data_IF_527173996856
#
_entry.id   IF_527173996856
#
_cell.length_a   1.000
_cell.length_b   1.000
_cell.length_c   1.000
_cell.angle_alpha   90.00
_cell.angle_beta   90.00
_cell.angle_gamma   90.00
#
_symmetry.space_group_name_H-M   'P 1'
#
loop_
_entity.id
_entity.type
_entity.pdbx_description
1 polymer ?
#
# COMPACT_ATOMS: atom_id res chain seq x y z
N UNK A 1 -0.60 -24.07 7.21
CA UNK A 1 -0.66 -23.12 6.16
C UNK A 1 0.48 -21.46 6.31
N UNK A 2 0.90 -21.64 5.22
CA UNK A 2 2.05 -19.84 5.21
C UNK A 2 1.36 -18.95 5.58
N UNK A 3 2.25 -18.18 6.45
CA UNK A 3 1.48 -17.20 6.66
C UNK A 3 2.69 -15.70 5.12
N UNK A 4 2.14 -14.63 4.91
CA UNK A 4 2.95 -14.21 4.13
C UNK A 4 2.53 -12.53 4.22
N UNK A 5 3.77 -11.41 4.88
CA UNK A 5 3.40 -10.21 5.09
C UNK A 5 4.26 -9.51 4.37
N UNK A 6 3.79 -8.40 3.45
CA UNK A 6 4.69 -7.71 2.55
C UNK A 6 5.33 -5.99 3.32
N UNK A 7 5.80 -5.79 3.49
CA UNK A 7 6.44 -4.16 3.85
C UNK A 7 7.22 -3.45 3.23
N UNK A 8 6.79 -2.34 3.21
CA UNK A 8 8.47 -1.13 2.36
C UNK A 8 8.65 -0.69 3.23
N UNK A 9 10.31 -0.50 3.29
CA UNK A 9 11.08 -0.08 3.93
C UNK A 9 11.21 1.13 3.82
N UNK A 10 11.29 2.39 4.78
CA UNK A 10 12.10 3.74 4.29
C UNK A 10 12.57 4.29 4.96
N UNK A 11 13.47 5.13 4.74
CA UNK A 11 14.33 6.03 5.50
C UNK A 11 13.73 7.59 5.09
N UNK A 12 12.45 8.00 6.28
CA UNK A 12 11.84 9.17 5.85
C UNK A 12 11.21 9.30 4.34
N UNK A 13 11.32 9.99 3.43
CA UNK A 13 11.04 10.13 2.38
C UNK A 13 11.31 8.96 1.03
N UNK A 14 12.25 8.85 1.53
CA UNK A 14 13.38 7.51 0.32
C UNK A 14 12.65 6.03 0.78
N UNK A 15 12.62 5.30 -0.16
CA UNK A 15 11.99 3.70 -0.25
C UNK A 15 13.38 3.41 -0.34
N UNK A 16 13.83 2.55 0.47
CA UNK A 16 15.64 1.75 0.67
C UNK A 16 15.03 0.55 -0.08
N UNK A 17 13.58 -0.13 0.31
CA UNK A 17 13.10 -1.65 -0.32
C UNK A 17 12.48 -2.39 0.41
N UNK A 18 12.28 -3.75 0.36
CA UNK A 18 10.94 -4.42 0.91
C UNK A 18 11.63 -5.48 2.10
N UNK A 19 10.51 -5.51 2.33
CA UNK A 19 10.40 -6.67 3.59
C UNK A 19 9.29 -7.64 3.11
N UNK A 20 9.72 -9.38 3.25
CA UNK A 20 8.48 -10.36 3.59
C UNK A 20 8.74 -11.14 4.49
N UNK A 21 7.97 -11.84 5.62
CA UNK A 21 7.72 -12.41 6.17
C UNK A 21 6.99 -13.89 5.95
N UNK A 22 7.96 -14.38 5.60
CA UNK A 22 7.05 -16.23 5.59
C UNK A 22 7.26 -17.34 6.64
N UNK A 23 6.28 -17.72 7.68
CA UNK A 23 6.19 -18.66 8.27
C UNK A 23 7.29 -18.00 9.51
N UNK A 24 7.35 -16.98 9.78
CA UNK A 24 8.40 -16.35 11.12
C UNK A 24 9.72 -15.65 10.61
N UNK A 25 10.19 -16.13 9.02
CA UNK A 25 11.47 -15.50 8.59
C UNK A 25 10.98 -14.56 7.73
N UNK A 26 12.12 -13.82 8.13
CA UNK A 26 12.22 -12.16 7.28
C UNK A 26 12.96 -12.42 5.91
N UNK A 27 12.96 -11.91 4.81
CA UNK A 27 13.49 -11.75 3.97
C UNK A 27 13.61 -10.26 3.51
N UNK A 28 14.94 -9.79 3.06
CA UNK A 28 14.89 -8.46 2.60
C UNK A 28 15.17 -8.31 1.06
N UNK A 29 14.96 -6.79 0.38
CA UNK A 29 15.63 -6.67 -1.05
C UNK A 29 15.33 -5.61 -0.68
N UNK A 30 16.70 -4.71 -1.24
CA UNK A 30 16.75 -3.30 -1.38
C UNK A 30 16.27 -2.79 -2.60
N UNK A 31 15.42 -1.56 -2.61
CA UNK A 31 14.88 -1.72 -3.86
C UNK A 31 15.67 -1.26 -4.97
N UNK A 32 16.69 -1.50 -5.82
CA UNK A 32 17.17 -1.42 -6.69
C UNK A 32 17.46 -3.50 -7.12
N UNK A 33 17.43 -3.92 -5.99
CA UNK A 33 18.15 -5.78 -5.84
C UNK A 33 16.88 -6.95 -6.56
N UNK A 34 16.79 -8.05 -7.01
CA UNK A 34 15.66 -8.38 -7.60
C UNK A 34 16.05 -9.87 -6.16
N UNK A 35 17.04 -10.31 -5.71
CA UNK A 35 16.72 -11.21 -4.60
C UNK A 35 16.73 -10.83 -3.28
N UNK A 36 15.70 -11.89 -2.81
CA UNK A 36 15.65 -11.93 -1.30
C UNK A 36 16.77 -12.37 -0.60
N UNK A 37 16.87 -11.68 0.37
CA UNK A 37 18.02 -12.08 1.36
C UNK A 37 17.69 -11.95 2.42
N UNK A 38 18.23 -12.55 3.78
CA UNK A 38 18.25 -12.33 5.01
C UNK A 38 18.76 -11.38 6.02
N UNK A 39 19.81 -10.83 5.33
CA UNK A 39 20.26 -9.71 5.70
C UNK A 39 19.42 -8.29 5.64
N UNK A 40 19.45 -7.93 6.97
CA UNK A 40 18.45 -6.57 6.90
C UNK A 40 18.58 -5.20 6.41
N UNK A 41 17.54 -4.45 6.10
CA UNK A 41 18.36 -3.59 5.85
C UNK A 41 17.74 -2.24 6.77
N UNK A 42 18.46 -1.14 6.23
CA UNK A 42 18.32 0.22 7.22
C UNK A 42 17.31 0.34 7.14
N UNK A 43 16.64 1.19 8.08
CA UNK A 43 15.04 1.66 8.00
C UNK A 43 14.31 2.11 9.28
N UNK A 44 13.59 3.80 8.72
CA UNK A 44 13.03 3.93 10.28
C UNK A 44 12.12 3.69 9.86
N UNK A 45 10.57 3.67 8.64
CA UNK A 45 10.08 3.72 8.53
C UNK A 45 9.29 2.54 8.16
N UNK A 46 8.27 1.85 8.29
CA UNK A 46 7.38 0.71 7.38
C UNK A 46 6.21 0.92 7.17
N UNK A 47 6.15 0.29 5.43
CA UNK A 47 4.40 0.83 5.38
C UNK A 47 3.87 -0.65 4.85
N UNK A 48 2.86 -0.67 5.57
CA UNK A 48 2.24 -2.12 5.39
C UNK A 48 1.78 -2.44 3.64
N UNK A 49 2.46 -4.10 3.12
CA UNK A 49 1.55 -4.23 2.16
C UNK A 49 0.42 -4.96 2.53
N UNK A 50 -0.61 -4.65 1.18
CA UNK A 50 -1.82 -5.57 1.53
C UNK A 50 -2.04 -6.20 0.02
N UNK A 51 -2.73 -7.38 0.20
CA UNK A 51 -3.21 -8.65 -0.89
C UNK A 51 -4.36 -7.90 -1.79
N UNK A 52 -4.08 -6.62 -2.57
CA UNK A 52 -4.25 -6.21 -3.65
C UNK A 52 -3.13 -5.36 -4.58
N UNK A 53 -3.36 -5.58 -5.73
CA UNK A 53 -2.61 -5.46 -6.76
C UNK A 53 -3.53 -3.92 -7.52
N UNK A 54 -2.61 -3.07 -8.10
CA UNK A 54 -3.14 -2.21 -8.87
C UNK A 54 -3.51 -2.64 -10.51
N UNK A 55 -3.79 -2.05 -11.32
CA UNK A 55 -3.89 -2.35 -12.80
C UNK A 55 -2.84 -2.97 -13.26
N UNK A 56 -1.70 -2.26 -12.86
CA UNK A 56 -0.45 -2.84 -13.47
C UNK A 56 0.38 -3.91 -12.79
N UNK A 57 -0.53 -4.67 -11.98
CA UNK A 57 0.40 -5.14 -11.00
C UNK A 57 0.89 -5.41 -10.04
N UNK A 58 1.11 -3.85 -9.70
CA UNK A 58 2.03 -3.68 -8.52
C UNK A 58 1.15 -3.47 -6.87
N UNK A 59 1.42 -4.20 -5.97
CA UNK A 59 1.16 -4.31 -4.60
C UNK A 59 0.98 -2.77 -3.94
N UNK A 60 -0.17 -2.76 -3.36
CA UNK A 60 -0.69 -1.79 -2.64
C UNK A 60 -0.24 -1.67 -1.16
N UNK A 61 0.61 -0.46 -0.76
CA UNK A 61 1.28 -0.31 0.66
C UNK A 61 0.66 0.78 1.18
N UNK A 62 0.45 0.81 2.56
CA UNK A 62 -0.21 1.71 2.87
C UNK A 62 0.55 3.61 3.03
N UNK A 63 -0.34 4.16 2.80
CA UNK A 63 0.64 5.71 2.30
C UNK A 63 1.28 5.67 1.07
N UNK A 64 0.41 4.79 0.07
CA UNK A 64 0.91 5.07 -1.47
C UNK A 64 -0.80 6.28 -1.64
N UNK A 65 -0.61 6.70 -2.23
CA UNK A 65 -1.85 7.46 -3.65
C UNK A 65 -2.62 6.83 -4.52
N UNK A 66 -3.66 6.77 -4.89
CA UNK A 66 -4.36 5.99 -5.54
C UNK A 66 -5.00 6.72 -6.12
N UNK A 67 -5.56 6.43 -7.73
CA UNK A 67 -6.66 6.86 -7.98
C UNK A 67 -7.45 5.47 -8.41
N UNK A 68 -8.67 5.87 -7.88
CA UNK A 68 -9.78 5.01 -7.91
C UNK A 68 -11.18 5.05 -8.20
N UNK A 69 -11.74 4.12 -8.29
CA UNK A 69 -13.16 3.84 -8.23
C UNK A 69 -13.80 3.23 -7.84
N UNK A 70 -15.07 3.34 -6.90
CA UNK A 70 -15.63 2.18 -5.81
C UNK A 70 -16.74 1.59 -7.26
N UNK A 71 -16.42 0.16 -7.63
CA UNK A 71 -17.56 -0.44 -8.34
C UNK A 71 -18.92 0.42 -8.41
N UNK A 72 -19.61 0.92 -7.39
CA UNK A 72 -20.83 0.82 -7.69
C UNK A 72 -20.91 2.71 -8.07
N UNK A 73 -20.10 3.20 -8.27
CA UNK A 73 -20.29 4.42 -8.38
C UNK A 73 -19.11 4.97 -9.88
N UNK A 74 -19.53 5.46 -10.32
CA UNK A 74 -19.09 6.64 -11.87
C UNK A 74 -17.71 7.50 -11.82
N UNK A 75 -17.20 7.73 -10.67
CA UNK A 75 -16.47 8.37 -11.20
C UNK A 75 -14.88 7.93 -10.35
N UNK A 76 -13.59 8.24 -11.16
CA UNK A 76 -12.89 8.28 -10.65
C UNK A 76 -12.33 9.18 -9.49
N UNK A 77 -11.47 8.62 -8.54
CA UNK A 77 -11.42 9.57 -7.18
C UNK A 77 -10.12 9.45 -6.88
N UNK A 78 -9.21 10.48 -6.42
CA UNK A 78 -8.02 10.04 -5.71
C UNK A 78 -7.64 10.06 -4.39
N UNK A 79 -7.08 9.09 -3.74
CA UNK A 79 -7.70 8.60 -2.37
C UNK A 79 -5.86 8.47 -2.00
N UNK A 80 -5.81 7.94 -0.46
CA UNK A 80 -4.72 7.04 -0.16
C UNK A 80 -4.86 5.77 0.81
N UNK A 81 -4.32 4.88 0.55
CA UNK A 81 -4.22 3.58 1.14
C UNK A 81 -3.84 3.98 2.86
N UNK A 82 -5.02 3.18 3.73
CA UNK A 82 -4.60 3.60 5.10
C UNK A 82 -5.47 2.36 5.71
N UNK A 83 -4.86 2.13 7.63
CA UNK A 83 -5.40 0.97 7.61
C UNK A 83 -6.14 1.88 8.81
N UNK A 84 -7.44 1.73 9.33
CA UNK A 84 -8.80 2.09 10.10
C UNK A 84 -8.49 1.19 10.96
N UNK A 85 -8.32 1.72 12.37
CA UNK A 85 -7.76 1.01 13.82
C UNK A 85 -8.82 0.39 14.42
N UNK A 86 -10.15 1.31 14.40
CA UNK A 86 -11.34 0.97 14.83
C UNK A 86 -12.06 0.18 13.98
N UNK A 87 -11.67 -0.19 12.75
CA UNK A 87 -12.44 -1.28 11.73
C UNK A 87 -11.81 -2.37 12.03
N UNK A 88 -10.43 -2.33 12.17
CA UNK A 88 -9.21 -3.11 11.97
C UNK A 88 -8.84 -3.53 10.32
N UNK A 89 -9.50 -2.93 9.21
CA UNK A 89 -9.74 -2.79 7.65
C UNK A 89 -8.93 -2.00 7.28
N UNK A 90 -8.07 -2.29 6.35
CA UNK A 90 -7.26 -1.77 5.55
C UNK A 90 -8.59 -1.09 4.30
N UNK A 91 -8.12 0.28 3.81
CA UNK A 91 -9.04 0.56 2.62
C UNK A 91 -8.53 1.91 2.16
N UNK A 92 -9.11 2.61 1.43
CA UNK A 92 -8.53 4.18 0.71
C UNK A 92 -9.32 4.64 1.44
N UNK A 93 -8.79 6.31 1.26
CA UNK A 93 -9.50 7.26 2.41
C UNK A 93 -9.59 8.70 0.91
N UNK A 94 -10.66 8.95 1.03
CA UNK A 94 -10.77 10.37 -0.11
C UNK A 94 -10.18 11.22 0.53
N UNK A 95 -9.31 11.55 -0.80
CA UNK A 95 -8.19 12.59 -0.54
C UNK A 95 -9.04 13.98 0.05
N UNK A 96 -10.76 14.39 -0.69
CA UNK A 96 -11.20 15.50 -0.50
C UNK A 96 -12.29 15.19 0.59
N UNK A 97 -13.16 14.10 0.47
CA UNK A 97 -13.71 14.23 1.72
C UNK A 97 -13.51 13.45 3.31
N UNK A 98 -12.41 12.67 2.87
CA UNK A 98 -11.90 12.08 3.74
C UNK A 98 -12.71 10.89 4.24
N UNK A 99 -13.50 10.41 3.29
CA UNK A 99 -14.14 9.33 3.51
C UNK A 99 -13.37 7.90 3.54
N UNK A 100 -13.87 6.88 4.72
CA UNK A 100 -12.72 5.91 4.06
C UNK A 100 -13.74 4.83 3.94
N UNK A 101 -13.39 3.56 2.70
CA UNK A 101 -13.67 2.49 2.57
C UNK A 101 -13.12 1.50 2.37
N UNK A 102 -13.73 0.73 3.19
CA UNK A 102 -12.58 -0.56 2.80
C UNK A 102 -12.61 -1.55 1.95
N UNK A 103 -11.67 -2.23 1.47
CA UNK A 103 -11.24 -2.83 -0.02
C UNK A 103 -12.48 -4.13 -0.18
N UNK A 104 -12.55 -4.56 1.26
CA UNK A 104 -13.76 -5.30 0.94
C UNK A 104 -15.07 -6.17 2.13
N UNK A 105 -15.48 -6.33 1.59
CA UNK A 105 -16.68 -6.52 2.52
C UNK A 105 -17.40 -7.95 1.99
N UNK A 106 -17.46 -8.90 3.20
CA UNK A 106 -17.55 -9.90 3.17
C UNK A 106 -17.19 -10.68 1.65
N UNK A 107 -15.43 -10.77 1.86
CA UNK A 107 -14.87 -11.15 0.37
C UNK A 107 -14.84 -10.82 -0.91
N UNK A 108 -16.03 -9.84 -0.43
CA UNK A 108 -16.28 -8.77 -2.46
C UNK A 108 -15.16 -7.49 -2.21
N UNK A 109 -14.92 -7.26 -3.30
CA UNK A 109 -13.83 -6.13 -3.50
C UNK A 109 -14.66 -5.18 -3.85
N UNK A 110 -14.38 -3.94 -3.20
CA UNK A 110 -15.47 -2.80 -4.02
C UNK A 110 -15.16 -2.15 -4.36
N UNK A 111 -13.79 -1.85 -5.17
CA UNK A 111 -13.18 -1.36 -6.17
C UNK A 111 -12.44 -1.60 -7.40
N UNK A 112 -12.88 -0.63 -8.27
CA UNK A 112 -12.87 -1.49 -9.45
C UNK A 112 -10.95 -1.56 -9.90
N UNK A 113 -10.83 -3.07 -9.69
CA UNK A 113 -9.27 -3.08 -10.14
C UNK A 113 -8.45 -2.65 -11.28
N UNK A 114 -9.37 -2.85 -12.10
CA UNK A 114 -8.64 -1.74 -13.80
C UNK A 114 -8.65 -0.49 -13.67
N UNK A 115 -9.21 0.41 -12.80
CA UNK A 115 -8.89 1.42 -12.31
C UNK A 115 -8.27 1.95 -11.46
N UNK A 116 -7.62 1.02 -10.89
CA UNK A 116 -6.91 1.23 -9.34
C UNK A 116 -5.68 1.19 -9.75
N UNK A 117 -5.22 2.59 -9.49
CA UNK A 117 -3.21 3.09 -10.29
C UNK A 117 -2.73 3.80 -9.02
N UNK A 118 -1.51 3.17 -8.05
CA UNK A 118 -0.49 3.45 -7.76
C UNK A 118 0.36 5.17 -8.40
N UNK A 119 -0.29 6.63 -7.80
CA UNK A 119 0.61 7.47 -8.67
C UNK A 119 0.96 8.52 -7.91
N UNK A 120 1.22 8.28 -6.80
CA UNK A 120 2.27 8.94 -5.80
C UNK A 120 2.42 8.28 -4.48
N UNK A 121 3.01 8.98 -3.13
CA UNK A 121 2.99 8.25 -2.30
C UNK A 121 2.53 9.45 -0.77
N UNK A 122 2.03 9.18 0.02
CA UNK A 122 1.71 10.46 1.13
C UNK A 122 3.28 11.23 1.36
N UNK A 123 4.28 9.94 1.56
CA UNK A 123 5.41 10.67 1.95
C UNK A 123 6.52 11.66 0.95
N UNK A 124 6.76 11.55 -0.16
CA UNK A 124 7.17 12.00 -1.14
C UNK A 124 6.25 13.33 -1.68
N UNK A 125 4.82 13.85 -1.38
CA UNK A 125 3.83 14.37 -2.00
C UNK A 125 4.36 15.58 -0.84
N UNK A 126 4.99 15.37 0.15
CA UNK A 126 5.10 16.43 1.39
C UNK A 126 6.10 17.64 0.79
N UNK A 127 7.35 17.13 0.38
CA UNK A 127 8.07 18.25 -0.41
C UNK A 127 7.62 18.72 -1.21
N UNK A 128 6.35 18.61 -1.77
CA UNK A 128 6.00 19.65 -2.96
C UNK A 128 5.62 20.75 -2.38
N UNK A 129 5.05 21.06 -1.28
CA UNK A 129 4.27 22.07 -0.95
C UNK A 129 4.65 23.30 -0.08
N UNK A 130 6.11 23.28 -0.37
CA UNK A 130 7.48 24.47 0.11
C UNK A 130 7.14 25.89 -0.28
#
# INVERSE_FOLDING_TARGET
MKTIGYYRLRNKNKIEGFAKEIDGVTYFKAYNEFSWHETSLSFDTIDIGINVLDKRNRRLFTNDIVLYKVSSKPFLRTGFVAYEPNRREFGIVDQESFHFTPFYIDDLCLFDTDKLEIISHLFTRKEKTK
#
